data_IF_837177240801
#
_entry.id   IF_837177240801
#
_cell.length_a   1.000
_cell.length_b   1.000
_cell.length_c   1.000
_cell.angle_alpha   90.00
_cell.angle_beta   90.00
_cell.angle_gamma   90.00
#
_symmetry.space_group_name_H-M   'P 1'
#
loop_
_entity.id
_entity.type
_entity.pdbx_description
1 polymer ?
#
# COMPACT_ATOMS: atom_id res chain seq x y z
N UNK A 1 -24.69 -3.98 -25.70
CA UNK A 1 -23.05 -4.19 -26.16
C UNK A 1 -23.18 -5.54 -24.57
N UNK A 2 -22.97 -6.78 -25.31
CA UNK A 2 -22.54 -7.51 -24.10
C UNK A 2 -21.06 -7.60 -23.61
N UNK A 3 -20.77 -7.98 -21.93
CA UNK A 3 -19.56 -7.95 -21.25
C UNK A 3 -18.89 -8.69 -21.52
N UNK A 4 -19.72 -9.72 -22.18
CA UNK A 4 -19.11 -11.76 -22.10
C UNK A 4 -17.61 -11.34 -22.34
N UNK A 5 -16.77 -12.47 -21.80
CA UNK A 5 -15.43 -12.38 -22.11
C UNK A 5 -15.44 -13.22 -23.32
N UNK A 6 -14.61 -12.91 -24.31
CA UNK A 6 -14.24 -13.11 -25.20
C UNK A 6 -12.77 -14.31 -25.56
N UNK A 7 -12.05 -13.49 -24.42
CA UNK A 7 -10.66 -13.55 -24.43
C UNK A 7 -9.79 -12.88 -23.14
N UNK A 8 -9.13 -14.23 -22.76
CA UNK A 8 -8.12 -13.99 -21.34
C UNK A 8 -7.07 -14.04 -22.18
N UNK A 9 -5.67 -13.47 -21.98
CA UNK A 9 -4.52 -14.31 -21.92
C UNK A 9 -3.47 -13.40 -20.63
N UNK A 10 -2.26 -14.15 -20.08
CA UNK A 10 -1.83 -13.07 -19.57
C UNK A 10 -0.23 -13.73 -20.30
N UNK A 11 0.79 -12.56 -19.87
CA UNK A 11 2.01 -12.92 -19.96
C UNK A 11 3.12 -12.81 -19.07
N UNK A 12 4.29 -12.82 -18.80
CA UNK A 12 5.28 -12.79 -17.92
C UNK A 12 5.87 -11.23 -18.44
N UNK A 13 6.21 -10.16 -17.74
CA UNK A 13 6.61 -8.73 -17.59
C UNK A 13 7.72 -8.38 -16.51
N UNK A 14 8.22 -7.70 -16.20
CA UNK A 14 9.15 -7.02 -15.00
C UNK A 14 8.97 -6.15 -14.19
N UNK A 15 8.98 -6.64 -12.90
CA UNK A 15 8.65 -5.46 -11.88
C UNK A 15 9.46 -4.22 -11.53
N UNK A 16 9.36 -3.33 -11.03
CA UNK A 16 10.30 -2.42 -10.35
C UNK A 16 11.81 -2.72 -9.80
N UNK A 17 11.64 -3.99 -10.13
CA UNK A 17 12.84 -4.64 -8.94
C UNK A 17 13.60 -5.34 -10.18
N UNK A 18 12.96 -4.97 -11.22
CA UNK A 18 13.55 -6.41 -12.28
C UNK A 18 13.49 -7.71 -11.96
N UNK A 19 12.42 -8.11 -11.17
CA UNK A 19 11.91 -9.71 -10.79
C UNK A 19 10.60 -9.64 -12.02
N UNK A 20 10.63 -11.44 -12.01
CA UNK A 20 9.53 -11.17 -13.21
C UNK A 20 8.01 -11.41 -12.19
N UNK A 21 6.95 -10.59 -13.22
CA UNK A 21 5.42 -10.76 -12.14
C UNK A 21 4.72 -11.07 -13.65
N UNK A 22 3.32 -10.79 -13.42
CA UNK A 22 2.33 -11.44 -14.26
C UNK A 22 1.56 -10.00 -14.89
N UNK A 23 1.35 -10.09 -15.99
CA UNK A 23 0.09 -8.98 -16.74
C UNK A 23 -0.97 -9.58 -17.56
N UNK A 24 -2.18 -9.82 -17.56
CA UNK A 24 -3.20 -9.63 -17.44
C UNK A 24 -4.16 -9.30 -18.64
N UNK A 25 -4.59 -10.05 -19.72
CA UNK A 25 -5.64 -8.88 -20.32
C UNK A 25 -6.81 -9.74 -20.76
N UNK A 26 -7.68 -8.99 -20.59
CA UNK A 26 -9.29 -9.04 -20.94
C UNK A 26 -9.79 -8.56 -21.65
N UNK A 27 -10.62 -9.26 -23.15
CA UNK A 27 -11.44 -8.55 -24.68
C UNK A 27 -12.73 -8.96 -24.05
N UNK A 28 -13.26 -8.35 -24.45
CA UNK A 28 -15.05 -8.33 -24.17
C UNK A 28 -15.45 -8.65 -25.26
N UNK A 29 -16.92 -8.81 -25.67
CA UNK A 29 -17.77 -8.96 -26.84
C UNK A 29 -18.07 -8.02 -27.69
N UNK A 30 -17.82 -6.97 -26.91
CA UNK A 30 -17.80 -5.46 -27.59
C UNK A 30 -16.85 -4.92 -28.24
N UNK A 31 -15.30 -5.87 -27.95
CA UNK A 31 -14.38 -5.55 -28.20
C UNK A 31 -13.43 -4.42 -27.44
N UNK A 32 -14.41 -4.15 -26.23
CA UNK A 32 -13.61 -3.60 -25.28
C UNK A 32 -12.38 -4.26 -24.22
N UNK A 33 -11.48 -3.70 -24.31
CA UNK A 33 -10.20 -4.34 -23.71
C UNK A 33 -9.88 -3.74 -22.17
N UNK A 34 -9.48 -4.71 -21.25
CA UNK A 34 -8.73 -4.27 -20.02
C UNK A 34 -7.78 -5.00 -19.69
N UNK A 35 -6.33 -4.39 -19.12
CA UNK A 35 -5.09 -5.00 -19.09
C UNK A 35 -4.75 -4.65 -17.46
N UNK A 36 -4.14 -5.65 -16.88
CA UNK A 36 -3.61 -5.19 -15.65
C UNK A 36 -2.21 -5.72 -14.90
N UNK A 37 -1.30 -5.10 -14.33
CA UNK A 37 -0.20 -5.85 -13.51
C UNK A 37 -0.38 -6.38 -12.45
N UNK A 38 0.27 -7.38 -12.15
CA UNK A 38 0.43 -7.70 -10.18
C UNK A 38 1.75 -7.08 -9.71
N UNK A 39 1.43 -6.09 -8.68
CA UNK A 39 2.70 -6.08 -8.03
C UNK A 39 3.17 -7.22 -7.01
N UNK A 40 4.47 -7.26 -6.54
CA UNK A 40 4.67 -7.89 -5.41
C UNK A 40 5.79 -7.39 -4.55
N UNK A 41 5.71 -7.70 -3.06
CA UNK A 41 5.66 -7.48 -2.15
C UNK A 41 7.85 -8.01 -2.10
N UNK A 42 7.97 -7.21 -1.34
CA UNK A 42 9.66 -7.90 -0.26
C UNK A 42 9.71 -8.43 1.20
N UNK A 43 9.40 -7.92 1.62
CA UNK A 43 8.75 -8.51 3.41
C UNK A 43 6.88 -8.73 2.59
N UNK A 44 6.73 -10.14 3.13
CA UNK A 44 5.56 -10.65 2.64
C UNK A 44 5.27 -11.40 3.93
N UNK A 45 3.93 -10.42 4.52
CA UNK A 45 3.14 -11.05 5.72
C UNK A 45 2.93 -12.81 6.02
N UNK A 46 3.13 -13.84 7.00
CA UNK A 46 2.99 -14.98 6.79
C UNK A 46 1.40 -15.88 6.53
N UNK A 47 0.49 -14.68 6.52
CA UNK A 47 -0.54 -15.30 6.35
C UNK A 47 -1.52 -14.94 5.11
N UNK A 48 -0.13 -13.74 4.08
CA UNK A 48 -0.77 -13.49 2.80
C UNK A 48 -1.12 -14.68 1.69
N UNK A 49 -1.89 -14.17 0.67
CA UNK A 49 -2.07 -14.87 -0.60
C UNK A 49 -0.72 -15.09 -0.99
N UNK A 50 -1.00 -16.55 -1.81
CA UNK A 50 0.52 -16.79 -2.28
C UNK A 50 0.74 -16.44 -3.55
N UNK A 51 2.12 -15.97 -3.44
CA UNK A 51 2.20 -15.48 -5.60
C UNK A 51 2.80 -16.69 -5.74
N UNK A 52 2.67 -17.14 -6.64
CA UNK A 52 3.09 -18.49 -7.51
C UNK A 52 4.34 -18.36 -8.07
N UNK A 53 5.53 -18.96 -8.11
CA UNK A 53 6.74 -18.46 -8.30
C UNK A 53 7.04 -19.96 -9.24
N UNK A 54 8.18 -19.77 -9.59
CA UNK A 54 8.33 -21.30 -10.65
C UNK A 54 9.62 -21.74 -10.01
N UNK A 55 10.15 -21.24 -9.09
CA UNK A 55 11.52 -21.81 -8.97
C UNK A 55 12.28 -22.80 -9.28
N UNK A 56 12.48 -22.55 -10.52
CA UNK A 56 13.26 -22.48 -11.84
C UNK A 56 14.66 -21.86 -11.75
N UNK A 57 15.66 -22.41 -10.94
CA UNK A 57 16.52 -21.43 -10.57
C UNK A 57 17.44 -20.69 -12.53
N UNK A 58 17.17 -21.65 -13.04
CA UNK A 58 18.04 -21.59 -14.45
C UNK A 58 17.50 -20.13 -15.10
N UNK A 59 16.77 -19.67 -14.74
CA UNK A 59 15.42 -18.57 -15.09
C UNK A 59 15.12 -17.21 -13.75
N UNK A 60 15.34 -16.59 -13.67
CA UNK A 60 15.47 -15.22 -12.94
C UNK A 60 16.14 -15.45 -11.98
N UNK A 61 16.91 -16.46 -11.62
CA UNK A 61 16.91 -17.27 -10.07
C UNK A 61 15.86 -17.88 -9.35
N UNK A 62 14.93 -18.54 -10.18
CA UNK A 62 13.89 -19.11 -9.73
C UNK A 62 12.76 -17.80 -9.44
N UNK A 63 12.85 -16.90 -9.54
CA UNK A 63 12.16 -15.80 -9.34
C UNK A 63 10.75 -16.08 -10.97
N UNK A 64 10.54 -16.66 -11.74
CA UNK A 64 9.69 -16.78 -12.74
C UNK A 64 8.77 -16.58 -12.79
N UNK A 65 7.43 -16.57 -13.34
CA UNK A 65 6.44 -16.56 -13.01
C UNK A 65 5.36 -17.68 -13.97
N UNK A 66 6.16 -18.71 -14.45
CA UNK A 66 5.56 -18.66 -16.17
C UNK A 66 4.42 -19.86 -15.86
N UNK A 67 4.48 -20.38 -14.89
CA UNK A 67 3.56 -21.60 -13.87
C UNK A 67 2.34 -20.59 -13.64
N UNK A 68 1.79 -19.23 -13.16
CA UNK A 68 0.69 -18.39 -13.29
C UNK A 68 0.11 -17.43 -14.32
N UNK A 69 1.08 -17.80 -15.36
CA UNK A 69 0.96 -17.36 -16.83
C UNK A 69 0.60 -18.90 -17.23
N UNK A 70 0.70 -19.63 -17.25
CA UNK A 70 0.14 -20.78 -17.97
C UNK A 70 -1.07 -20.81 -17.13
N UNK A 71 -1.67 -20.82 -15.92
CA UNK A 71 -2.88 -20.98 -15.12
C UNK A 71 -3.90 -20.01 -15.72
N UNK A 72 -3.56 -18.59 -15.98
CA UNK A 72 -4.16 -17.44 -16.45
C UNK A 72 -4.89 -18.26 -18.00
N UNK A 73 -3.46 -18.33 -18.79
CA UNK A 73 -3.72 -18.90 -19.95
C UNK A 73 -4.96 -20.10 -20.31
N UNK A 74 -4.50 -20.86 -19.38
CA UNK A 74 -5.51 -22.55 -19.79
C UNK A 74 -6.42 -22.63 -18.76
N UNK A 75 -6.38 -22.66 -17.62
CA UNK A 75 -7.48 -23.22 -16.56
C UNK A 75 -8.41 -22.11 -16.66
N UNK A 76 -8.03 -20.87 -16.06
CA UNK A 76 -8.58 -19.49 -15.77
C UNK A 76 -9.45 -19.07 -17.03
N UNK A 77 -8.78 -19.12 -18.29
CA UNK A 77 -9.31 -18.91 -19.77
C UNK A 77 -10.83 -19.60 -19.80
N UNK A 78 -10.20 -21.24 -19.97
CA UNK A 78 -11.48 -21.85 -20.22
C UNK A 78 -12.75 -21.67 -19.13
N UNK A 79 -12.23 -21.62 -17.86
CA UNK A 79 -13.52 -21.35 -17.18
C UNK A 79 -14.16 -20.37 -16.94
N UNK A 80 -13.01 -19.36 -17.34
CA UNK A 80 -14.53 -17.89 -17.73
C UNK A 80 -14.98 -17.47 -19.54
N UNK A 81 -14.70 -18.34 -20.05
CA UNK A 81 -15.15 -18.44 -21.41
C UNK A 81 -16.90 -17.85 -21.63
N UNK A 82 -16.57 -16.32 -22.14
CA UNK A 82 -18.17 -16.38 -22.49
C UNK A 82 -18.74 -16.16 -20.79
N UNK A 83 -17.95 -15.65 -19.95
CA UNK A 83 -18.79 -14.83 -18.40
C UNK A 83 -18.89 -13.76 -18.73
N UNK A 84 -20.10 -13.63 -18.20
CA UNK A 84 -19.98 -11.75 -17.54
C UNK A 84 -19.49 -11.30 -17.13
N UNK A 85 -18.37 -10.21 -17.64
CA UNK A 85 -17.22 -9.66 -16.93
C UNK A 85 -18.12 -8.48 -15.91
N UNK A 86 -19.49 -8.12 -16.39
CA UNK A 86 -19.72 -6.56 -15.47
C UNK A 86 -20.31 -7.27 -13.77
N UNK A 87 -20.66 -8.95 -13.62
CA UNK A 87 -20.32 -9.21 -12.61
C UNK A 87 -19.45 -9.75 -12.13
N UNK A 88 -18.09 -9.00 -11.39
CA UNK A 88 -17.22 -8.96 -10.93
C UNK A 88 -17.19 -9.61 -9.71
N UNK A 89 -18.17 -9.97 -8.66
CA UNK A 89 -18.26 -10.80 -7.46
C UNK A 89 -18.65 -12.06 -7.85
N UNK A 90 -19.14 -12.51 -9.13
CA UNK A 90 -19.39 -13.76 -9.37
C UNK A 90 -18.36 -13.69 -10.20
N UNK A 91 -17.11 -13.30 -10.67
CA UNK A 91 -16.33 -13.94 -11.83
C UNK A 91 -14.95 -14.03 -10.30
N UNK A 92 -15.06 -13.40 -9.89
CA UNK A 92 -13.78 -13.52 -8.18
C UNK A 92 -14.35 -14.65 -7.49
N UNK A 93 -15.95 -14.92 -7.59
CA UNK A 93 -15.63 -15.75 -6.99
C UNK A 93 -15.87 -17.14 -7.46
N UNK A 94 -15.72 -17.26 -8.49
CA UNK A 94 -15.52 -18.27 -9.90
C UNK A 94 -13.84 -18.11 -9.62
N UNK A 95 -12.81 -17.54 -9.83
CA UNK A 95 -11.58 -17.60 -9.81
C UNK A 95 -11.28 -18.36 -8.21
N UNK A 96 -11.82 -17.68 -7.21
CA UNK A 96 -11.49 -18.74 -5.80
C UNK A 96 -11.90 -19.86 -5.97
N UNK A 97 -13.35 -20.12 -6.25
CA UNK A 97 -13.89 -21.69 -6.17
C UNK A 97 -12.69 -22.74 -7.20
N UNK A 98 -11.93 -22.19 -8.09
CA UNK A 98 -11.41 -22.90 -9.44
C UNK A 98 -10.10 -23.44 -8.60
N UNK A 99 -9.37 -21.93 -7.91
CA UNK A 99 -8.48 -22.01 -7.36
C UNK A 99 -8.56 -23.33 -5.79
N UNK A 100 -9.56 -23.20 -5.27
CA UNK A 100 -10.06 -23.99 -4.26
C UNK A 100 -8.99 -24.16 -3.17
N UNK A 101 -7.74 -23.55 -2.75
CA UNK A 101 -7.24 -23.17 -1.69
C UNK A 101 -7.41 -21.52 -0.59
N UNK A 102 -7.27 -22.14 0.61
CA UNK A 102 -7.57 -21.12 1.43
C UNK A 102 -6.70 -19.60 0.99
N UNK A 103 -5.53 -20.26 0.42
CA UNK A 103 -4.22 -18.76 0.14
C UNK A 103 -3.94 -18.76 -1.24
N UNK A 104 -4.79 -19.27 -2.06
CA UNK A 104 -4.71 -19.00 -3.43
C UNK A 104 -3.36 -19.66 -4.36
N UNK A 105 -2.90 -20.60 -3.24
CA UNK A 105 -1.60 -21.63 -3.91
C UNK A 105 -1.74 -22.16 -5.19
N UNK A 106 -2.76 -22.44 -5.00
CA UNK A 106 -2.88 -23.63 -6.57
C UNK A 106 -2.89 -23.02 -8.22
N UNK A 107 -3.46 -21.77 -8.17
CA UNK A 107 -3.23 -21.01 -9.59
C UNK A 107 -2.52 -19.80 -9.39
N UNK A 108 -2.13 -19.50 -8.34
CA UNK A 108 -1.32 -18.20 -7.64
C UNK A 108 -2.07 -17.12 -7.37
N UNK A 109 -2.46 -15.94 -6.39
CA UNK A 109 -2.87 -15.16 -5.83
C UNK A 109 -2.59 -14.03 -7.26
N UNK A 110 -1.61 -13.83 -7.40
CA UNK A 110 -0.92 -13.13 -8.36
C UNK A 110 -2.07 -13.38 -10.29
N UNK A 111 -2.29 -14.76 -10.48
CA UNK A 111 -2.94 -15.12 -11.33
C UNK A 111 -4.09 -14.56 -11.06
N UNK A 112 -5.34 -14.82 -9.60
CA UNK A 112 -6.24 -14.43 -9.60
C UNK A 112 -6.60 -12.95 -9.95
N UNK A 113 -5.55 -12.69 -9.25
CA UNK A 113 -5.77 -10.84 -8.96
C UNK A 113 -5.10 -10.51 -10.70
N UNK A 114 -4.72 -10.33 -11.29
CA UNK A 114 -4.66 -9.92 -12.77
C UNK A 114 -5.48 -10.45 -13.29
N UNK A 115 -6.26 -11.33 -13.53
CA UNK A 115 -7.71 -11.25 -13.99
C UNK A 115 -8.67 -10.79 -13.51
N UNK A 116 -8.92 -10.57 -12.26
CA UNK A 116 -9.86 -10.21 -11.60
C UNK A 116 -9.91 -8.41 -12.08
N UNK A 117 -8.18 -7.74 -11.93
CA UNK A 117 -8.16 -6.58 -12.34
C UNK A 117 -8.61 -5.96 -14.12
N UNK A 118 -7.89 -6.99 -14.38
CA UNK A 118 -7.96 -6.61 -16.19
C UNK A 118 -9.80 -6.63 -16.51
N UNK A 119 -10.43 -7.86 -15.48
CA UNK A 119 -11.92 -7.32 -15.74
C UNK A 119 -12.62 -6.14 -15.56
N UNK A 120 -11.71 -5.53 -14.78
CA UNK A 120 -13.04 -4.26 -14.23
C UNK A 120 -12.31 -2.90 -14.95
N UNK A 121 -11.05 -3.21 -15.30
CA UNK A 121 -11.19 -2.31 -16.81
C UNK A 121 -11.77 -2.68 -18.04
N UNK A 122 -11.91 -3.61 -17.98
CA UNK A 122 -12.37 -4.05 -19.15
C UNK A 122 -13.95 -3.45 -19.56
N UNK A 123 -14.50 -3.59 -18.37
CA UNK A 123 -15.91 -3.36 -18.18
C UNK A 123 -16.72 -1.82 -18.01
N UNK A 124 -14.96 -1.11 -17.53
CA UNK A 124 -15.07 0.15 -17.43
C UNK A 124 -14.75 1.29 -18.67
N UNK A 125 -14.23 0.07 -19.99
CA UNK A 125 -13.79 0.89 -20.79
C UNK A 125 -15.04 0.77 -21.75
N UNK A 126 -15.85 -0.87 -21.57
CA UNK A 126 -17.22 -0.93 -22.28
C UNK A 126 -18.22 -0.23 -21.79
N UNK A 127 -18.46 0.62 -20.73
CA UNK A 127 -19.10 1.41 -20.19
C UNK A 127 -18.49 2.91 -20.61
N UNK A 128 -17.60 3.54 -21.19
CA UNK A 128 -16.70 4.63 -21.13
C UNK A 128 -16.90 5.23 -20.26
N UNK A 129 -16.52 4.58 -19.30
CA UNK A 129 -16.06 5.39 -17.71
C UNK A 129 -14.89 5.15 -17.45
N UNK A 130 -14.00 5.81 -16.71
CA UNK A 130 -12.98 5.71 -15.92
C UNK A 130 -13.07 4.88 -14.71
N UNK A 131 -11.83 3.99 -14.51
CA UNK A 131 -12.11 3.30 -13.46
C UNK A 131 -12.75 3.42 -12.23
N UNK A 132 -11.89 4.82 -11.61
CA UNK A 132 -12.59 5.21 -10.77
C UNK A 132 -14.02 5.37 -10.68
N UNK A 133 -14.58 5.81 -11.45
CA UNK A 133 -16.18 6.02 -11.67
C UNK A 133 -16.70 4.81 -11.79
N UNK A 134 -16.16 3.93 -12.39
CA UNK A 134 -17.15 2.14 -12.17
C UNK A 134 -16.92 1.34 -11.49
N UNK A 135 -15.99 1.73 -10.22
CA UNK A 135 -15.58 1.21 -8.88
C UNK A 135 -15.97 1.98 -7.92
N UNK A 136 -17.06 3.18 -8.01
CA UNK A 136 -16.94 4.43 -6.77
C UNK A 136 -18.12 3.87 -6.16
N UNK A 137 -18.39 3.74 -5.03
CA UNK A 137 -18.72 3.60 -3.94
C UNK A 137 -18.51 4.26 -2.64
N UNK A 138 -17.68 5.38 -2.82
CA UNK A 138 -17.10 6.46 -2.16
C UNK A 138 -17.78 8.01 -2.04
N UNK A 139 -16.84 9.07 -1.39
CA UNK A 139 -17.29 10.28 -1.93
C UNK A 139 -16.61 10.62 -3.35
N UNK A 140 -15.42 9.95 -3.60
CA UNK A 140 -14.52 10.70 -5.20
C UNK A 140 -13.51 11.35 -4.22
N UNK A 141 -13.02 11.58 -2.81
CA UNK A 141 -12.15 12.22 -2.59
C UNK A 141 -10.68 11.93 -3.00
N UNK A 142 -9.76 12.91 -3.25
CA UNK A 142 -8.37 12.53 -3.42
C UNK A 142 -7.82 11.77 -1.84
N UNK A 143 -7.30 11.29 -1.88
CA UNK A 143 -6.93 11.09 -0.73
C UNK A 143 -5.60 11.55 -0.40
N UNK A 144 -4.99 11.52 0.43
CA UNK A 144 -3.80 12.03 1.67
C UNK A 144 -2.71 10.71 1.41
N UNK A 145 -1.54 11.90 0.63
CA UNK A 145 -0.50 10.67 0.26
C UNK A 145 0.61 10.78 1.36
N UNK A 146 0.73 9.63 1.73
CA UNK A 146 2.05 8.89 2.92
C UNK A 146 2.91 8.39 2.11
N UNK A 147 3.76 9.75 1.80
CA UNK A 147 5.12 9.99 1.34
C UNK A 147 6.47 9.38 1.96
N UNK A 148 6.95 8.44 1.66
CA UNK A 148 8.15 7.51 2.03
C UNK A 148 9.18 8.49 1.87
N UNK A 149 9.88 8.92 2.80
CA UNK A 149 11.60 10.20 1.65
C UNK A 149 12.66 9.70 3.13
N UNK A 150 12.37 8.76 3.74
CA UNK A 150 13.76 8.19 4.22
C UNK A 150 13.31 6.28 4.67
N UNK A 151 14.00 6.08 3.92
CA UNK A 151 14.62 4.35 4.21
C UNK A 151 15.10 3.52 5.20
N UNK A 152 14.78 2.66 6.05
CA UNK A 152 15.54 1.70 6.87
C UNK A 152 14.79 0.18 6.39
N UNK A 153 15.36 -0.76 7.32
CA UNK A 153 15.01 -1.84 7.36
C UNK A 153 15.26 -2.70 6.35
N UNK A 154 14.57 -3.62 5.54
CA UNK A 154 14.61 -4.89 4.98
C UNK A 154 14.73 -3.55 3.31
N UNK A 155 14.21 -2.05 3.40
CA UNK A 155 14.02 -1.71 2.26
C UNK A 155 15.79 -0.94 1.96
N UNK A 156 16.73 -0.72 2.86
CA UNK A 156 17.57 -0.28 3.08
C UNK A 156 19.06 -0.84 3.67
N UNK A 157 20.28 -0.94 2.35
CA UNK A 157 20.97 -1.31 2.88
C UNK A 157 22.21 -0.34 3.81
N UNK A 158 21.65 0.37 5.36
CA UNK A 158 22.06 0.99 6.17
C UNK A 158 21.49 0.65 7.75
N UNK A 159 22.36 1.26 8.62
CA UNK A 159 21.52 0.96 10.06
C UNK A 159 20.53 2.00 10.64
N UNK A 160 19.60 2.28 10.14
CA UNK A 160 17.83 2.02 10.80
C UNK A 160 17.23 1.45 10.35
N UNK A 161 16.71 1.07 11.78
CA UNK A 161 15.95 -0.04 12.14
C UNK A 161 14.40 -0.02 11.33
N UNK A 162 13.75 1.14 11.88
CA UNK A 162 12.24 1.29 11.38
C UNK A 162 12.13 1.81 9.56
N UNK A 163 11.23 0.84 8.86
CA UNK A 163 11.46 0.44 7.48
C UNK A 163 11.29 1.72 6.94
N UNK A 164 10.01 2.83 7.44
CA UNK A 164 9.79 3.40 6.56
C UNK A 164 9.44 5.15 7.66
N UNK A 165 10.12 5.74 7.07
CA UNK A 165 9.77 7.59 7.54
C UNK A 165 9.37 8.22 6.61
N UNK A 166 7.59 8.76 6.95
CA UNK A 166 6.86 9.43 5.86
C UNK A 166 6.77 10.87 5.96
N UNK A 167 6.20 11.48 5.11
CA UNK A 167 5.52 12.44 5.13
C UNK A 167 4.26 12.93 4.66
N UNK A 168 3.21 13.59 5.25
CA UNK A 168 1.88 13.62 5.22
C UNK A 168 1.72 15.04 4.80
N UNK A 169 1.01 15.53 3.85
CA UNK A 169 0.71 16.88 3.37
C UNK A 169 -0.52 17.17 3.25
N UNK A 170 -0.57 17.07 4.78
CA UNK A 170 -2.79 17.40 5.37
C UNK A 170 -2.91 18.89 4.79
N UNK A 171 -2.34 19.68 5.39
CA UNK A 171 -2.47 21.09 5.27
C UNK A 171 -2.75 21.32 3.93
N UNK A 172 -2.19 21.00 3.00
CA UNK A 172 -2.57 21.79 1.34
C UNK A 172 -3.98 21.50 1.12
N UNK A 173 -4.56 22.36 0.51
CA UNK A 173 -5.81 23.10 0.18
C UNK A 173 -6.75 21.88 -1.18
N UNK A 174 -5.32 21.13 -2.01
CA UNK A 174 -5.67 20.15 -3.56
C UNK A 174 -4.46 19.01 -3.50
N UNK A 175 -4.67 17.71 -4.29
CA UNK A 175 -3.59 16.84 -4.11
C UNK A 175 -2.47 17.43 -4.80
N UNK A 176 -2.94 18.15 -6.16
CA UNK A 176 -1.72 18.58 -6.83
C UNK A 176 -1.04 19.62 -6.44
N UNK A 177 -1.50 20.29 -4.87
CA UNK A 177 -0.39 20.85 -4.20
C UNK A 177 0.19 20.10 -3.02
N UNK A 178 -0.45 19.06 -2.15
CA UNK A 178 -0.28 18.38 -1.64
C UNK A 178 1.24 17.41 -2.26
N UNK A 179 1.01 17.15 -3.66
CA UNK A 179 2.07 16.58 -4.50
C UNK A 179 3.38 17.54 -4.56
N UNK A 180 3.30 18.56 -4.77
CA UNK A 180 4.36 19.88 -4.56
C UNK A 180 4.71 20.19 -3.29
N UNK A 181 4.24 20.12 -2.61
CA UNK A 181 4.51 19.97 -1.28
C UNK A 181 5.82 18.53 -0.74
N UNK A 182 5.11 17.51 -1.20
CA UNK A 182 6.20 16.54 -0.85
C UNK A 182 7.19 16.52 -1.55
N UNK A 183 7.20 17.24 -3.29
CA UNK A 183 8.01 17.43 -3.96
C UNK A 183 9.42 18.25 -3.01
N UNK A 184 8.53 19.34 -3.00
CA UNK A 184 9.80 20.14 -2.39
C UNK A 184 10.44 19.94 -1.57
N UNK A 185 9.62 19.20 -0.33
CA UNK A 185 10.51 18.71 0.91
C UNK A 185 11.74 17.33 0.58
N UNK A 186 11.12 17.00 -0.58
CA UNK A 186 12.33 15.80 -1.10
C UNK A 186 13.48 16.27 -1.38
N UNK A 187 13.58 16.87 -2.24
CA UNK A 187 14.49 18.20 -2.90
C UNK A 187 15.12 18.69 -1.78
N UNK A 188 14.61 19.48 -0.61
CA UNK A 188 14.96 20.12 0.20
C UNK A 188 16.07 18.98 1.14
N UNK A 189 15.39 17.22 1.29
CA UNK A 189 15.77 16.84 2.14
C UNK A 189 17.34 16.11 1.22
N UNK A 190 17.26 15.99 0.24
CA UNK A 190 18.11 15.56 -1.01
C UNK A 190 19.97 16.65 0.17
N UNK A 191 19.28 17.93 -0.36
CA UNK A 191 19.87 18.89 0.22
C UNK A 191 20.42 19.20 1.35
N UNK A 192 19.90 18.52 2.66
CA UNK A 192 20.19 18.25 3.76
C UNK A 192 21.39 17.30 3.86
N UNK A 193 20.68 16.31 3.33
CA UNK A 193 21.71 15.09 3.43
C UNK A 193 23.40 14.88 2.51
N UNK A 194 23.27 15.69 1.49
CA UNK A 194 24.47 15.78 1.04
C UNK A 194 25.27 17.12 1.37
N UNK A 195 24.78 18.11 2.21
CA UNK A 195 25.21 19.02 3.12
C UNK A 195 25.92 18.25 4.48
N UNK A 196 25.26 17.40 5.08
CA UNK A 196 25.73 16.41 6.08
C UNK A 196 26.62 15.33 5.47
N UNK A 197 27.35 15.31 4.34
CA UNK A 197 28.06 13.77 3.39
C UNK A 197 27.32 12.82 3.65
N UNK A 198 26.17 12.55 3.68
CA UNK A 198 25.38 11.77 3.71
C UNK A 198 24.73 11.22 2.23
N UNK A 199 24.80 9.54 2.12
CA UNK A 199 23.85 8.89 0.84
C UNK A 199 22.63 9.84 0.27
N UNK A 200 22.67 10.15 -0.76
CA UNK A 200 21.49 9.86 -1.52
C UNK A 200 20.94 9.90 -2.68
N UNK A 201 21.51 7.96 -2.70
CA UNK A 201 20.72 6.68 -3.39
C UNK A 201 19.34 6.91 -2.53
N UNK A 202 18.63 6.02 -3.59
CA UNK A 202 17.22 5.94 -3.26
C UNK A 202 16.85 4.35 -3.11
N UNK A 203 15.98 3.93 -2.33
CA UNK A 203 15.86 2.47 -2.12
C UNK A 203 14.86 2.16 -3.09
N UNK A 204 14.12 0.62 -2.91
CA UNK A 204 13.38 0.80 -3.70
C UNK A 204 12.00 1.25 -3.98
N UNK A 205 11.64 2.25 -3.02
CA UNK A 205 10.07 3.16 -2.66
C UNK A 205 10.62 4.10 -3.48
N UNK A 206 11.92 4.50 -3.59
CA UNK A 206 12.11 6.10 -3.72
C UNK A 206 12.88 7.03 -2.94
N UNK A 207 12.43 6.54 -1.40
CA UNK A 207 13.08 7.40 -0.52
C UNK A 207 15.05 7.22 -0.21
N UNK A 208 15.51 8.07 0.31
CA UNK A 208 16.40 8.10 0.54
C UNK A 208 17.44 7.15 1.60
N UNK A 209 18.22 6.48 1.50
CA UNK A 209 18.86 5.11 2.10
C UNK A 209 19.88 5.52 3.25
N UNK A 210 20.54 6.94 3.65
CA UNK A 210 21.73 7.19 4.39
C UNK A 210 21.78 6.46 5.71
N UNK A 211 23.16 6.32 6.13
CA UNK A 211 23.35 6.12 7.75
C UNK A 211 22.90 6.63 8.55
N UNK A 212 22.49 6.65 9.39
CA UNK A 212 22.02 7.59 10.73
C UNK A 212 22.27 6.90 12.00
N UNK A 213 22.83 7.84 12.98
CA UNK A 213 23.01 7.96 14.73
C UNK A 213 21.58 7.09 15.58
N UNK A 214 20.67 7.45 14.81
CA UNK A 214 19.28 6.59 15.42
C UNK A 214 18.34 6.86 14.65
N UNK A 215 16.96 6.05 15.18
CA UNK A 215 16.11 5.83 14.34
C UNK A 215 15.04 7.77 14.38
N UNK A 216 15.61 8.26 15.35
CA UNK A 216 15.06 10.01 15.99
C UNK A 216 15.71 10.65 15.31
N UNK A 217 17.12 10.08 15.04
CA UNK A 217 17.83 11.61 13.93
C UNK A 217 17.41 11.20 12.32
N UNK A 218 16.21 10.27 12.28
CA UNK A 218 15.99 10.09 10.66
C UNK A 218 14.31 11.44 10.59
N UNK A 219 14.13 11.56 12.01
CA UNK A 219 12.68 12.46 11.95
C UNK A 219 13.24 13.19 12.48
N UNK A 220 14.41 13.76 13.36
CA UNK A 220 14.65 15.55 13.23
C UNK A 220 15.29 15.85 11.63
N UNK A 221 15.86 14.86 10.87
CA UNK A 221 16.25 15.26 9.63
C UNK A 221 15.61 15.54 8.64
N UNK A 222 14.02 14.92 8.65
CA UNK A 222 13.10 15.28 7.85
C UNK A 222 12.43 16.25 8.43
N UNK A 223 12.34 17.14 9.63
CA UNK A 223 12.18 18.50 10.00
C UNK A 223 12.72 19.51 9.61
N UNK A 224 14.22 19.16 9.59
CA UNK A 224 14.86 20.29 9.21
C UNK A 224 14.46 20.52 7.47
N UNK A 225 14.35 19.78 6.97
CA UNK A 225 13.96 19.40 5.94
C UNK A 225 12.58 19.85 5.49
N UNK A 226 11.49 19.72 6.02
CA UNK A 226 10.12 20.49 6.01
C UNK A 226 10.24 22.24 6.36
N UNK A 227 11.39 22.37 7.40
CA UNK A 227 11.28 23.62 7.40
C UNK A 227 12.01 24.01 6.49
N UNK A 228 12.76 23.89 5.91
CA UNK A 228 13.98 24.53 4.92
C UNK A 228 12.93 24.51 3.55
N UNK A 229 11.82 23.68 3.16
CA UNK A 229 10.92 23.70 2.53
C UNK A 229 9.87 24.45 1.98
N UNK A 230 9.81 25.69 3.94
CA UNK A 230 9.01 26.51 3.78
C UNK A 230 7.89 26.09 4.44
N UNK A 231 7.41 24.48 4.70
CA UNK A 231 6.16 24.31 5.16
C UNK A 231 5.78 23.99 7.08
N UNK A 232 5.18 24.31 7.45
CA UNK A 232 4.47 23.79 8.97
C UNK A 232 4.62 22.95 9.76
N UNK A 233 5.69 22.63 10.30
CA UNK A 233 5.62 21.30 10.70
C UNK A 233 4.46 21.12 11.65
N UNK A 234 3.62 19.93 11.87
CA UNK A 234 2.07 20.11 12.50
C UNK A 234 0.94 19.96 11.41
N UNK A 235 0.96 21.65 11.03
CA UNK A 235 -0.22 22.55 10.23
C UNK A 235 -0.40 22.18 8.77
N UNK A 236 0.63 22.28 8.42
CA UNK A 236 0.91 21.29 6.92
C UNK A 236 1.25 20.15 6.52
N UNK A 237 2.68 20.00 7.24
CA UNK A 237 3.14 18.54 7.33
C UNK A 237 2.90 17.73 8.71
N UNK A 238 2.20 16.37 8.51
CA UNK A 238 2.27 15.21 9.65
C UNK A 238 3.49 14.48 8.83
N UNK A 239 3.70 13.45 10.46
CA UNK A 239 4.77 12.54 10.01
C UNK A 239 4.23 11.20 9.99
N UNK A 240 4.46 10.32 9.44
CA UNK A 240 4.00 8.90 9.44
C UNK A 240 5.21 8.12 9.87
N UNK A 241 5.15 6.70 10.63
CA UNK A 241 6.18 5.61 10.52
C UNK A 241 5.45 4.29 9.83
N UNK A 242 6.45 3.53 9.29
CA UNK A 242 6.16 2.13 9.32
C UNK A 242 7.25 1.54 9.75
N UNK A 243 7.00 0.87 10.34
CA UNK A 243 7.84 0.34 12.08
C UNK A 243 8.34 -0.97 10.99
N UNK A 244 7.65 -1.52 10.56
CA UNK A 244 7.44 -3.32 10.12
C UNK A 244 8.55 -4.08 11.14
N UNK A 245 7.65 -3.80 12.36
CA UNK A 245 8.88 -4.25 13.55
C UNK A 245 8.43 -6.10 13.77
N UNK A 246 7.85 -6.92 12.71
CA UNK A 246 7.90 -7.77 12.84
C UNK A 246 9.58 -8.60 12.23
N UNK A 247 10.16 -7.82 11.37
CA UNK A 247 11.77 -8.24 10.76
C UNK A 247 12.34 -8.18 11.64
N UNK A 248 12.25 -7.26 12.89
CA UNK A 248 13.10 -7.44 13.90
C UNK A 248 12.56 -7.92 15.76
N UNK A 249 11.28 -8.44 15.67
CA UNK A 249 10.72 -8.92 16.61
C UNK A 249 11.67 -10.65 16.85
N UNK A 250 12.24 -10.59 17.68
CA UNK A 250 13.06 -12.06 18.15
C UNK A 250 13.11 -12.07 18.92
N UNK A 251 13.42 -13.46 19.82
CA UNK A 251 13.00 -14.49 20.90
C UNK A 251 12.38 -13.48 21.71
N UNK A 252 11.26 -13.11 21.79
CA UNK A 252 9.89 -11.82 22.57
C UNK A 252 10.21 -10.81 22.84
N UNK A 253 11.39 -10.14 22.10
CA UNK A 253 11.80 -8.67 21.96
C UNK A 253 12.26 -8.12 20.76
N UNK A 254 11.47 -6.70 20.46
CA UNK A 254 11.76 -6.09 19.59
C UNK A 254 13.36 -5.50 19.84
N UNK A 255 14.53 -5.68 18.62
CA UNK A 255 15.90 -5.55 18.67
C UNK A 255 15.89 -4.59 17.52
N UNK A 256 16.53 -2.96 17.93
CA UNK A 256 16.85 -2.67 17.03
C UNK A 256 18.75 -2.46 17.00
N UNK A 257 18.86 -3.07 15.89
CA UNK A 257 20.49 -3.58 15.98
C UNK A 257 21.02 -2.45 15.59
N UNK A 258 20.14 -1.35 15.02
CA UNK A 258 21.32 0.24 14.36
C UNK A 258 21.27 1.04 15.71
N UNK A 259 20.60 0.63 16.62
CA UNK A 259 20.87 1.38 17.86
C UNK A 259 21.60 0.55 18.98
N UNK A 260 21.55 -0.83 18.63
CA UNK A 260 22.47 -1.75 19.86
C UNK A 260 21.15 -1.81 21.22
N UNK A 261 19.86 -1.39 21.06
CA UNK A 261 18.63 -1.42 22.04
C UNK A 261 18.10 -2.70 21.81
N UNK A 262 17.68 -3.32 23.02
CA UNK A 262 16.46 -4.51 23.02
C UNK A 262 15.19 -3.97 23.78
N UNK A 263 13.74 -4.07 23.78
CA UNK A 263 12.58 -4.06 23.73
C UNK A 263 12.16 -5.11 24.54
N UNK A 264 11.48 -5.13 25.58
CA UNK A 264 10.45 -6.11 25.50
C UNK A 264 8.97 -5.39 24.89
N UNK A 265 8.02 -6.03 24.27
CA UNK A 265 6.41 -5.53 23.89
C UNK A 265 6.26 -4.38 24.53
N UNK A 266 6.03 -4.52 26.39
CA UNK A 266 5.57 -3.08 26.60
C UNK A 266 6.60 -1.69 26.78
N UNK A 267 8.04 -2.11 26.86
CA UNK A 267 8.86 -0.95 26.92
C UNK A 267 9.05 -0.12 25.21
N UNK A 268 8.30 -1.42 23.79
CA UNK A 268 8.63 -0.90 22.61
C UNK A 268 7.07 -0.24 22.37
N UNK A 269 5.84 -0.56 23.26
CA UNK A 269 5.10 0.23 23.50
C UNK A 269 5.15 1.84 23.49
N UNK A 270 6.06 1.70 25.08
CA UNK A 270 6.66 2.96 25.65
C UNK A 270 7.27 3.96 24.78
N UNK A 271 8.21 3.42 24.27
CA UNK A 271 9.20 3.66 22.93
C UNK A 271 8.44 4.60 21.64
N UNK A 272 7.43 3.86 21.26
CA UNK A 272 6.81 4.76 20.43
C UNK A 272 5.74 5.63 20.59
N UNK A 273 5.14 4.67 21.98
CA UNK A 273 4.35 5.81 22.52
C UNK A 273 5.13 7.62 22.56
N UNK A 274 6.01 7.74 23.47
CA UNK A 274 7.16 8.66 23.38
C UNK A 274 7.29 9.64 21.84
N UNK A 275 7.84 8.57 21.36
CA UNK A 275 7.45 9.35 19.49
C UNK A 275 6.90 10.06 19.09
N UNK A 276 5.46 9.44 19.47
CA UNK A 276 4.40 10.10 18.74
C UNK A 276 3.73 11.19 19.56
N UNK A 277 4.64 11.34 21.28
CA UNK A 277 3.93 12.20 22.05
C UNK A 277 5.24 13.51 21.23
N UNK A 278 6.28 13.30 21.25
CA UNK A 278 7.68 14.03 21.11
C UNK A 278 7.67 15.05 19.55
N UNK A 279 6.59 14.04 18.33
CA UNK A 279 6.89 14.64 17.28
C UNK A 279 5.87 14.91 16.56
N UNK A 280 5.39 15.50 15.53
CA UNK A 280 3.94 15.30 15.04
C UNK A 280 3.59 13.96 14.13
N UNK A 281 3.75 12.93 14.92
CA UNK A 281 3.44 11.69 13.95
C UNK A 281 2.10 11.22 14.35
N UNK A 282 1.46 11.51 13.15
CA UNK A 282 -0.19 11.13 13.08
C UNK A 282 -0.57 9.69 13.01
N UNK A 283 0.35 8.89 12.57
CA UNK A 283 0.16 7.33 11.63
C UNK A 283 1.48 6.27 12.24
N UNK A 284 0.76 5.19 12.56
CA UNK A 284 2.27 4.08 12.41
C UNK A 284 1.61 2.86 12.09
N UNK A 285 2.56 2.43 11.43
CA UNK A 285 2.10 1.19 10.87
C UNK A 285 2.96 0.44 11.15
N UNK A 286 2.55 -1.25 11.55
CA UNK A 286 3.25 -2.30 12.21
C UNK A 286 4.32 -1.82 13.03
N UNK A 287 3.79 -1.21 13.80
CA UNK A 287 4.36 -0.79 15.48
C UNK A 287 4.73 -2.33 16.38
N UNK A 288 3.79 -3.29 15.72
CA UNK A 288 4.32 -4.34 17.15
C UNK A 288 4.04 -5.73 15.78
N UNK A 289 4.91 -6.74 16.39
CA UNK A 289 4.78 -7.78 15.54
C UNK A 289 3.52 -8.20 15.35
N UNK A 290 3.49 -8.91 14.03
CA UNK A 290 2.10 -9.53 13.13
C UNK A 290 1.79 -10.43 14.01
N UNK A 291 2.42 -11.21 14.71
CA UNK A 291 2.27 -12.32 16.24
C UNK A 291 1.88 -12.04 17.79
N UNK A 292 2.05 -10.52 17.83
CA UNK A 292 2.16 -9.94 18.81
C UNK A 292 0.94 -8.83 19.21
N UNK A 293 -0.39 -10.14 19.03
CA UNK A 293 -1.66 -9.35 19.45
C UNK A 293 -1.87 -8.87 20.70
N UNK A 294 -1.35 -8.92 22.07
CA UNK A 294 -1.00 -8.28 23.72
C UNK A 294 -0.55 -6.68 23.48
N UNK A 295 0.67 -7.34 22.82
CA UNK A 295 1.59 -6.28 22.52
C UNK A 295 0.70 -4.87 21.35
N UNK A 296 0.21 -5.25 20.31
CA UNK A 296 -0.94 -4.49 19.66
C UNK A 296 -1.87 -3.79 20.27
N UNK A 297 -2.73 -4.75 20.99
CA UNK A 297 -3.93 -4.17 22.27
C UNK A 297 -3.18 -2.94 23.15
N UNK A 298 -1.73 -3.45 23.84
CA UNK A 298 -1.66 -1.90 24.76
C UNK A 298 -1.38 -1.16 23.75
N UNK A 299 -0.83 -1.26 22.57
CA UNK A 299 -0.56 0.12 21.62
C UNK A 299 -1.60 0.64 21.47
N UNK A 300 -2.65 -0.08 21.20
CA UNK A 300 -4.12 0.64 20.84
C UNK A 300 -5.28 1.53 21.96
N UNK A 301 -4.54 1.05 23.29
CA UNK A 301 -5.19 1.54 24.53
C UNK A 301 -4.35 2.30 24.80
N UNK A 302 -2.94 2.86 24.60
CA UNK A 302 -2.10 3.85 25.15
C UNK A 302 -2.17 4.92 23.78
N UNK A 303 -2.64 5.00 22.50
CA UNK A 303 -1.77 5.77 21.68
C UNK A 303 -3.18 5.90 20.53
N UNK A 304 -4.17 5.22 20.34
CA UNK A 304 -5.19 4.83 19.34
C UNK A 304 -5.99 5.79 19.09
N UNK A 305 -5.79 7.02 20.47
CA UNK A 305 -6.89 8.16 20.30
C UNK A 305 -6.84 8.71 19.80
N UNK A 306 -5.00 9.39 19.47
CA UNK A 306 -4.66 10.42 18.96
C UNK A 306 -3.42 10.05 17.46
N UNK A 307 -2.82 8.67 17.34
CA UNK A 307 -2.30 8.26 17.05
C UNK A 307 -2.99 7.21 16.10
N UNK A 308 -3.17 7.00 14.40
CA UNK A 308 -3.58 6.34 13.67
C UNK A 308 -2.40 4.88 13.65
N UNK A 309 -2.87 3.86 14.03
CA UNK A 309 -2.42 2.39 14.11
C UNK A 309 -2.77 1.18 12.94
N UNK A 310 -2.00 1.54 12.24
CA UNK A 310 -2.42 0.43 10.69
C UNK A 310 -1.40 -0.66 10.75
N UNK A 311 -2.83 -1.73 10.59
CA UNK A 311 -2.24 -3.28 10.48
C UNK A 311 -1.87 -3.11 9.13
N UNK A 312 -0.61 -3.74 8.11
CA UNK A 312 -0.35 -4.07 7.62
C UNK A 312 0.03 -5.58 7.29
N UNK A 313 1.02 -6.29 7.67
CA UNK A 313 1.50 -7.85 8.26
C UNK A 313 0.55 -8.70 9.13
N UNK A 314 -0.19 -7.61 10.12
CA UNK A 314 -0.96 -8.04 11.08
C UNK A 314 -2.17 -8.56 10.40
N UNK A 315 -3.07 -7.53 9.41
CA UNK A 315 -4.07 -8.40 8.70
C UNK A 315 -4.18 -8.61 7.22
N UNK A 316 -2.97 -8.34 6.60
CA UNK A 316 -2.69 -8.46 5.49
C UNK A 316 -3.99 -8.82 4.27
N UNK A 317 -4.16 -7.59 4.53
CA UNK A 317 -5.79 -7.39 3.90
C UNK A 317 -6.86 -8.60 4.05
N UNK A 318 -7.03 -9.35 4.64
CA UNK A 318 -7.81 -10.26 4.90
C UNK A 318 -9.10 -10.23 6.08
N UNK A 319 -10.14 -10.59 5.16
CA UNK A 319 -11.52 -9.47 6.19
C UNK A 319 -11.52 -11.00 7.00
N UNK A 320 -11.27 -11.80 6.92
CA UNK A 320 -11.21 -12.71 8.30
C UNK A 320 -10.15 -11.99 9.21
N UNK A 321 -8.85 -12.14 9.21
CA UNK A 321 -7.75 -11.35 10.31
C UNK A 321 -8.61 -10.65 10.08
N UNK A 322 -9.12 -9.46 9.53
CA UNK A 322 -9.23 -7.99 9.84
C UNK A 322 -10.45 -8.17 11.17
N UNK A 323 -11.61 -8.87 10.65
CA UNK A 323 -12.92 -9.20 11.45
C UNK A 323 -12.23 -9.24 13.33
N UNK A 324 -11.43 -10.78 13.32
CA UNK A 324 -11.09 -11.00 14.30
C UNK A 324 -10.36 -9.47 14.96
N UNK A 325 -9.24 -8.97 14.22
CA UNK A 325 -8.96 -7.57 14.72
C UNK A 325 -9.72 -6.19 15.40
N UNK A 326 -10.96 -6.24 14.51
CA UNK A 326 -12.03 -5.26 14.99
C UNK A 326 -12.50 -6.19 16.20
N UNK A 327 -13.04 -6.91 15.83
CA UNK A 327 -13.98 -7.38 17.45
C UNK A 327 -13.10 -7.90 18.97
N UNK A 328 -11.89 -7.33 18.19
CA UNK A 328 -10.88 -7.11 19.87
C UNK A 328 -10.45 -5.92 19.81
N UNK A 329 -10.74 -5.03 19.20
CA UNK A 329 -10.49 -3.48 19.30
C UNK A 329 -9.07 -3.44 18.85
N UNK A 330 -8.03 -4.10 17.77
CA UNK A 330 -7.02 -3.97 17.78
C UNK A 330 -6.39 -3.26 16.73
N UNK A 331 -5.34 -2.12 16.75
CA UNK A 331 -5.39 -1.30 15.71
C UNK A 331 -6.79 -0.56 15.84
N UNK A 332 -6.25 0.59 14.57
CA UNK A 332 -7.62 1.47 14.42
C UNK A 332 -7.56 2.20 12.81
N UNK A 333 -6.54 1.24 12.08
CA UNK A 333 -6.83 1.29 10.93
C UNK A 333 -6.04 0.25 9.62
N UNK A 334 -6.63 0.21 8.42
CA UNK A 334 -5.67 -0.71 7.90
C UNK A 334 -5.04 -0.75 6.54
N UNK A 335 -4.14 -1.22 6.38
CA UNK A 335 -3.28 -1.18 4.93
C UNK A 335 -4.25 -1.85 3.90
N UNK A 336 -4.30 -1.89 2.59
CA UNK A 336 -4.81 -2.25 1.99
C UNK A 336 -4.02 -2.99 0.64
N UNK A 337 -3.68 -3.95 0.42
CA UNK A 337 -2.34 -4.49 -0.88
C UNK A 337 -3.61 -5.25 -1.67
N UNK A 338 -3.74 -4.83 -2.34
CA UNK A 338 -4.40 -6.09 -3.23
C UNK A 338 -4.09 -7.33 -3.45
N UNK A 339 -2.99 -7.61 -3.60
CA UNK A 339 -2.15 -8.88 -3.81
C UNK A 339 -2.43 -9.80 -2.51
N UNK A 340 -1.82 -8.65 -1.63
CA UNK A 340 -1.94 -9.75 -0.59
C UNK A 340 -3.20 -10.88 -0.16
N UNK A 341 -4.19 -10.22 -0.83
CA UNK A 341 -5.84 -11.42 -1.05
C UNK A 341 -6.04 -11.77 -2.07
N UNK A 342 -5.80 -11.28 -3.39
CA UNK A 342 -5.75 -11.80 -4.79
C UNK A 342 -7.16 -11.64 -5.02
N UNK A 343 -8.08 -10.54 -4.95
CA UNK A 343 -8.88 -10.46 -5.96
C UNK A 343 -9.76 -8.82 -5.32
N UNK A 344 -10.04 -8.06 -6.30
CA UNK A 344 -10.83 -6.89 -6.23
C UNK A 344 -11.51 -6.87 -5.01
N UNK A 345 -12.58 -8.03 -5.55
CA UNK A 345 -13.92 -8.36 -4.57
C UNK A 345 -13.79 -7.93 -3.13
N UNK A 346 -12.58 -9.50 -2.87
CA UNK A 346 -12.04 -9.38 -0.93
C UNK A 346 -11.69 -8.08 -0.62
N UNK A 347 -10.81 -7.37 -1.59
CA UNK A 347 -9.91 -6.05 -1.14
C UNK A 347 -11.07 -5.07 -1.16
N UNK A 348 -12.56 -4.71 -1.68
CA UNK A 348 -13.46 -3.86 -1.92
C UNK A 348 -14.12 -4.11 -0.63
N UNK A 349 -14.46 -5.83 -0.19
CA UNK A 349 -14.97 -5.77 1.36
C UNK A 349 -14.22 -5.45 2.37
N UNK A 350 -12.74 -5.40 2.43
CA UNK A 350 -11.73 -4.99 3.44
C UNK A 350 -12.01 -3.95 3.43
N UNK A 351 -12.03 -3.02 2.67
CA UNK A 351 -12.41 -1.23 2.12
C UNK A 351 -13.77 -0.90 2.89
N UNK A 352 -14.94 -1.80 2.86
CA UNK A 352 -16.06 -1.06 3.21
C UNK A 352 -16.25 -1.80 4.65
N UNK A 353 -15.52 -3.28 5.20
CA UNK A 353 -15.64 -3.62 6.55
C UNK A 353 -14.81 -2.44 6.95
N UNK A 354 -13.65 -1.72 7.13
CA UNK A 354 -13.09 -0.81 7.70
C UNK A 354 -13.68 0.42 7.92
N UNK A 355 -14.78 1.21 6.87
CA UNK A 355 -15.49 2.23 6.85
C UNK A 355 -16.89 1.82 7.78
N UNK A 356 -17.57 0.43 7.81
CA UNK A 356 -18.25 0.24 8.59
C UNK A 356 -17.87 0.27 10.11
N UNK A 357 -16.09 -0.33 10.24
CA UNK A 357 -16.18 0.21 11.75
C UNK A 357 -15.06 0.73 12.33
N UNK A 358 -15.37 2.20 11.49
CA UNK A 358 -14.80 3.19 11.69
C UNK A 358 -13.24 3.39 11.96
N UNK A 359 -12.77 1.90 11.33
CA UNK A 359 -11.29 1.96 11.33
C UNK A 359 -11.07 3.02 9.52
N UNK A 360 -9.49 3.30 9.62
CA UNK A 360 -8.79 4.18 8.26
C UNK A 360 -8.57 2.97 7.22
N UNK A 361 -9.10 3.18 6.11
CA UNK A 361 -8.38 2.12 5.17
C UNK A 361 -7.25 3.22 4.33
N UNK A 362 -6.09 2.47 4.06
CA UNK A 362 -5.20 3.44 3.43
C UNK A 362 -4.74 2.48 1.78
N UNK A 363 -4.97 3.02 0.83
CA UNK A 363 -4.27 1.97 -0.15
C UNK A 363 -2.99 2.08 -0.53
N UNK A 364 -2.25 0.97 -0.47
CA UNK A 364 -0.85 0.76 -0.68
C UNK A 364 -0.49 0.12 -2.00
N UNK A 365 1.06 0.56 -2.17
CA UNK A 365 1.54 -0.35 -2.91
C UNK A 365 2.25 -1.39 -2.36
N UNK A 366 3.01 -1.99 -3.82
CA UNK A 366 3.90 -3.27 -3.24
C UNK A 366 5.60 -2.53 -3.02
N UNK A 367 6.59 -2.93 -3.21
CA UNK A 367 8.09 -2.62 -2.99
C UNK A 367 8.49 -3.18 -4.35
N UNK A 368 8.08 -4.27 -5.19
CA UNK A 368 7.81 -4.58 -6.41
C UNK A 368 6.51 -3.93 -7.05
N UNK A 369 6.97 -2.90 -7.51
CA UNK A 369 5.77 -2.29 -8.16
C UNK A 369 5.83 -2.45 -10.02
N UNK A 370 4.46 -1.94 -10.99
CA UNK A 370 4.66 -2.08 -12.21
C UNK A 370 4.35 -0.27 -12.81
N UNK A 371 4.05 -0.08 -14.16
CA UNK A 371 3.38 1.12 -14.60
C UNK A 371 1.96 1.22 -14.17
N UNK A 372 1.07 -0.05 -13.72
CA UNK A 372 -0.13 0.17 -13.13
C UNK A 372 -0.47 1.10 -12.47
N UNK A 373 -1.58 1.27 -12.29
CA UNK A 373 -1.89 2.80 -11.86
C UNK A 373 -3.30 2.88 -10.90
N UNK A 374 -3.89 1.13 -10.99
CA UNK A 374 -5.19 0.74 -10.17
C UNK A 374 -5.12 1.21 -8.68
N UNK A 375 -4.40 0.99 -8.05
CA UNK A 375 -4.19 1.94 -6.58
C UNK A 375 -4.95 2.97 -6.77
N UNK A 376 -4.59 4.12 -7.42
CA UNK A 376 -5.35 5.38 -7.51
C UNK A 376 -6.49 5.92 -7.67
N UNK A 377 -7.08 4.75 -8.34
CA UNK A 377 -8.42 4.39 -9.20
C UNK A 377 -9.24 4.20 -7.84
N UNK A 378 -8.91 2.95 -7.33
CA UNK A 378 -9.21 2.50 -5.80
C UNK A 378 -9.45 3.61 -4.31
N UNK A 379 -8.10 3.91 -4.68
CA UNK A 379 -8.49 4.87 -3.77
C UNK A 379 -8.66 6.24 -3.81
N UNK A 380 -9.54 6.72 -4.52
CA UNK A 380 -10.53 7.63 -5.22
C UNK A 380 -12.37 7.03 -4.88
N UNK A 381 -12.24 5.70 -5.61
CA UNK A 381 -13.49 4.80 -6.18
C UNK A 381 -14.06 4.96 -4.72
N UNK A 382 -13.51 4.09 -3.59
CA UNK A 382 -14.23 3.75 -2.56
C UNK A 382 -13.66 4.86 -1.11
N UNK A 383 -14.00 4.15 -0.13
CA UNK A 383 -14.56 5.46 1.25
C UNK A 383 -12.72 5.52 2.11
N UNK A 384 -11.51 5.08 0.87
CA UNK A 384 -10.34 5.26 1.39
C UNK A 384 -10.37 6.67 1.25
N UNK A 385 -9.12 7.10 2.56
CA UNK A 385 -8.88 8.71 2.58
C UNK A 385 -7.75 9.16 2.53
N UNK A 386 -6.69 7.75 1.96
CA UNK A 386 -5.26 7.77 2.11
C UNK A 386 -4.17 7.00 1.53
N UNK A 387 -3.44 7.29 1.29
CA UNK A 387 -2.53 6.23 0.00
C UNK A 387 -1.13 5.90 0.34
N UNK A 388 -0.77 4.97 0.47
CA UNK A 388 0.94 4.42 0.55
C UNK A 388 1.42 4.52 -0.70
N UNK A 389 1.79 5.16 -1.52
CA UNK A 389 2.77 4.48 -2.93
C UNK A 389 3.70 5.08 -3.37
N UNK A 390 4.51 5.36 -1.89
CA UNK A 390 6.08 5.41 -2.25
C UNK A 390 6.52 7.15 -2.17
N UNK A 391 8.05 7.05 -2.70
CA UNK A 391 8.62 8.73 -2.47
C UNK A 391 8.22 9.18 -3.67
N UNK A 392 8.84 10.66 -4.24
CA UNK A 392 8.66 11.59 -5.30
C UNK A 392 9.46 11.17 -6.67
N UNK A 393 9.86 9.94 -6.76
CA UNK A 393 10.81 9.49 -7.73
C UNK A 393 10.88 8.05 -7.75
N UNK A 394 11.26 7.67 -9.11
CA UNK A 394 11.10 6.76 -9.74
C UNK A 394 9.70 6.13 -10.46
N UNK A 395 9.15 5.98 -11.29
CA UNK A 395 8.26 6.00 -12.50
C UNK A 395 7.04 4.74 -11.69
N UNK A 396 7.70 4.05 -11.35
CA UNK A 396 6.93 3.20 -10.61
C UNK A 396 5.76 3.17 -9.24
N UNK A 397 6.28 4.44 -9.01
CA UNK A 397 5.65 5.41 -7.60
C UNK A 397 4.68 6.29 -8.66
N UNK A 398 5.90 7.86 -9.28
CA UNK A 398 5.30 8.78 -9.67
C UNK A 398 4.22 8.32 -10.34
N UNK A 399 3.84 7.33 -11.34
CA UNK A 399 2.96 6.92 -12.17
C UNK A 399 1.75 7.15 -11.09
N UNK A 400 1.31 6.64 -10.09
CA UNK A 400 0.22 6.87 -9.56
C UNK A 400 -0.39 7.90 -9.24
N UNK A 401 1.18 9.07 -8.76
CA UNK A 401 0.75 10.66 -8.67
C UNK A 401 0.21 10.88 -9.25
N UNK A 402 0.71 10.63 -10.46
CA UNK A 402 0.28 11.77 -11.91
C UNK A 402 -1.25 10.93 -12.15
N UNK A 403 -1.59 9.82 -12.17
CA UNK A 403 -2.80 9.55 -12.27
C UNK A 403 -3.94 9.83 -11.49
N UNK A 404 -3.47 10.33 -9.67
CA UNK A 404 -4.40 10.80 -9.11
C UNK A 404 -4.44 12.29 -9.81
N UNK A 405 -3.19 13.39 -10.01
CA UNK A 405 -3.46 14.43 -10.57
C UNK A 405 -4.42 14.23 -11.73
N UNK A 406 -4.50 13.24 -12.92
CA UNK A 406 -5.68 13.27 -13.51
C UNK A 406 -7.09 12.98 -13.44
N UNK A 407 -6.87 12.22 -12.49
CA UNK A 407 -8.70 12.28 -11.42
C UNK A 407 -8.75 13.72 -11.12
N UNK A 408 -8.36 14.46 -10.44
CA UNK A 408 -8.52 15.56 -9.79
C UNK A 408 -8.54 16.33 -11.09
N UNK A 409 -7.82 16.68 -11.99
CA UNK A 409 -8.64 17.14 -13.06
C UNK A 409 -9.86 17.11 -13.69
N UNK A 410 -9.97 15.69 -13.78
CA UNK A 410 -10.86 14.81 -14.16
C UNK A 410 -12.45 15.57 -13.64
N UNK A 411 -12.32 15.60 -12.22
CA UNK A 411 -13.24 16.19 -11.15
C UNK A 411 -13.53 17.23 -11.04
N UNK A 412 -12.71 18.22 -11.78
CA UNK A 412 -12.91 19.59 -11.71
C UNK A 412 -13.08 20.57 -9.88
N UNK A 413 -14.07 21.16 -10.60
CA UNK A 413 -14.58 22.33 -9.39
C UNK A 413 -15.28 21.04 -8.09
N UNK A 414 -15.43 19.60 -8.44
CA UNK A 414 -16.32 19.09 -7.79
C UNK A 414 -14.93 17.95 -6.67
N UNK A 415 -13.45 18.14 -7.66
CA UNK A 415 -12.50 17.64 -6.61
C UNK A 415 -12.59 18.03 -5.23
N UNK A 416 -12.18 17.01 -4.28
CA UNK A 416 -12.33 17.15 -2.64
C UNK A 416 -11.23 16.14 -2.68
N UNK A 417 -9.96 17.34 -1.57
CA UNK A 417 -8.56 16.51 -1.04
C UNK A 417 -9.21 16.15 0.52
N UNK A 418 -8.83 15.23 0.98
CA UNK A 418 -8.93 14.47 2.05
C UNK A 418 -8.31 15.22 3.56
N UNK A 419 -7.14 15.64 3.52
CA UNK A 419 -6.63 16.27 4.18
C UNK A 419 -6.35 16.04 5.35
N UNK A 420 -6.97 17.02 6.11
CA UNK A 420 -6.56 16.56 7.67
C UNK A 420 -8.14 15.88 8.29
N UNK A 421 -8.97 15.74 7.57
CA UNK A 421 -10.26 15.28 7.65
C UNK A 421 -10.13 13.67 7.03
N UNK A 422 -8.78 13.44 7.01
CA UNK A 422 -8.44 12.12 5.86
C UNK A 422 -8.17 10.73 7.57
N UNK A 423 -8.40 11.41 8.75
CA UNK A 423 -8.29 10.14 9.87
C UNK A 423 -9.82 10.48 10.74
N UNK A 424 -10.56 9.58 10.13
CA UNK A 424 -11.93 8.94 10.90
C UNK A 424 -12.05 8.21 12.09
N UNK A 425 -10.85 8.06 12.59
CA UNK A 425 -10.49 6.91 13.93
C UNK A 425 -10.26 8.15 14.69
N UNK A 426 -9.33 9.40 14.95
CA UNK A 426 -8.70 10.05 15.44
C UNK A 426 -9.56 11.38 15.70
N UNK A 427 -9.56 11.95 16.94
CA UNK A 427 -10.58 12.71 17.70
C UNK A 427 -9.69 14.18 17.10
N UNK A 428 -8.61 14.40 16.95
CA UNK A 428 -7.44 15.20 17.25
C UNK A 428 -6.40 14.69 16.22
N UNK A 429 -5.58 15.50 15.60
CA UNK A 429 -4.13 15.66 15.53
C UNK A 429 -3.12 15.93 15.60
N UNK A 430 -1.99 15.73 15.69
CA UNK A 430 -0.85 16.22 16.38
C UNK A 430 -0.74 17.71 15.78
N UNK A 431 -0.23 18.81 16.54
CA UNK A 431 0.03 20.06 16.51
C UNK A 431 -1.54 20.72 16.13
#
# INVERSE_FOLDING_TARGET
MTTDITRIHAREILDSRGNPTLEAEITLADGSFGRAAVPSGASTGSREAVELRDGDKARYGGKGVRNAVNNVNGTIASALKGFDAADQKGLDSKLIALDGTPNKGKLGANALLGVSMAAAHAVAASRKQALWQYLSFGDNALPVPMMNIINGGAHADNNVDVQEFMVLPVGAPSFAEALRYGAEIFHALKSVLKGRGLNTAVGDEGGFAPNLRSNVEALDTILEAVNHAGYKVGSDILLGLDVASTEFFKDGKYDLEGEGKKYTPHEFVDLLASWAKQYPIVTIEDGMSEGDWDGWKLLTEKTGQSVQLVGDDLFVTNPAIFKEGIDKHIANAILIKVNQIGTLSETLEAIAMADKAKYAAIISHRSGETEDTTISDIAVATTATQIKTGSLCRTDRVAKYNQLLRIEEALGAKARYAGRHAFPNLAKLPG
#
